data_IF_058103242164
#
_entry.id   IF_058103242164
#
_cell.length_a   1.000
_cell.length_b   1.000
_cell.length_c   1.000
_cell.angle_alpha   90.00
_cell.angle_beta   90.00
_cell.angle_gamma   90.00
#
_symmetry.space_group_name_H-M   'P 1'
#
loop_
_entity.id
_entity.type
_entity.pdbx_description
1 polymer ?
#
# COMPACT_ATOMS: atom_id res chain seq x y z
N UNK A 1 13.94 -50.87 -2.09
CA UNK A 1 13.34 -50.09 -1.31
C UNK A 1 14.03 -48.53 -1.36
N UNK A 2 14.01 -47.71 -1.90
CA UNK A 2 14.45 -46.33 -1.93
C UNK A 2 13.42 -45.25 -1.00
N UNK A 3 13.65 -45.04 0.03
CA UNK A 3 13.04 -44.00 0.80
C UNK A 3 13.46 -42.89 0.20
N UNK A 4 12.67 -42.18 -0.90
CA UNK A 4 13.26 -40.79 -1.03
C UNK A 4 12.44 -39.76 0.56
N UNK A 5 13.25 -38.98 0.54
CA UNK A 5 12.98 -37.94 1.95
C UNK A 5 12.99 -36.80 1.13
N UNK A 6 12.03 -36.28 0.58
CA UNK A 6 11.71 -34.60 0.03
C UNK A 6 11.77 -34.32 1.22
N UNK A 7 13.33 -33.61 1.56
CA UNK A 7 12.92 -32.29 2.22
C UNK A 7 12.24 -31.07 1.54
N UNK A 8 10.79 -30.88 1.98
CA UNK A 8 10.07 -29.62 1.67
C UNK A 8 10.57 -28.34 1.97
N UNK A 9 11.09 -27.85 1.05
CA UNK A 9 11.23 -26.50 1.12
C UNK A 9 9.98 -25.63 1.58
N UNK A 10 9.85 -25.20 2.69
CA UNK A 10 8.97 -24.24 3.07
C UNK A 10 8.67 -22.94 2.16
N UNK A 11 8.38 -22.99 1.18
CA UNK A 11 7.99 -22.18 0.50
C UNK A 11 7.12 -21.10 1.67
N UNK A 12 7.72 -19.99 2.04
CA UNK A 12 7.00 -19.06 2.67
C UNK A 12 5.88 -18.51 1.80
N UNK A 13 4.67 -18.62 2.49
CA UNK A 13 3.69 -18.06 1.03
C UNK A 13 3.78 -16.51 0.62
N UNK A 14 4.43 -16.57 -0.29
CA UNK A 14 4.91 -15.54 -0.84
C UNK A 14 3.56 -14.73 -1.53
N UNK A 15 2.87 -13.37 -0.86
CA UNK A 15 1.40 -12.59 -0.69
C UNK A 15 2.07 -11.77 -1.79
N UNK A 16 1.24 -11.93 -2.99
CA UNK A 16 1.64 -11.14 -4.21
C UNK A 16 1.91 -9.41 -3.87
N UNK A 17 2.50 -8.52 -4.15
CA UNK A 17 2.44 -7.08 -4.09
C UNK A 17 1.31 -6.59 -4.96
N UNK A 18 0.49 -5.70 -3.67
CA UNK A 18 -0.91 -5.33 -4.16
C UNK A 18 -0.37 -3.74 -5.07
N UNK A 19 -0.81 -3.59 -6.40
CA UNK A 19 -0.76 -1.98 -6.58
C UNK A 19 -2.28 -1.64 -6.41
N UNK A 20 -2.39 -0.55 -6.20
CA UNK A 20 -3.82 0.45 -6.04
C UNK A 20 -3.57 1.97 -6.44
N UNK A 21 -4.31 1.69 -7.88
CA UNK A 21 -4.15 3.49 -8.44
C UNK A 21 -5.42 3.91 -8.81
N UNK A 22 -5.79 5.01 -7.94
CA UNK A 22 -6.45 5.79 -7.99
C UNK A 22 -6.69 7.02 -8.64
N UNK A 23 -7.86 7.82 -9.60
CA UNK A 23 -7.66 8.77 -10.04
C UNK A 23 -8.40 10.13 -8.80
N UNK A 24 -8.11 11.07 -8.52
CA UNK A 24 -8.60 12.01 -7.85
C UNK A 24 -8.75 13.65 -8.58
N UNK A 25 -9.92 13.93 -8.94
CA UNK A 25 -10.03 15.38 -8.86
C UNK A 25 -10.40 16.21 -8.05
N UNK A 26 -9.65 17.22 -7.33
CA UNK A 26 -9.42 18.13 -6.91
C UNK A 26 -10.67 18.98 -6.92
N UNK A 27 -11.04 20.09 -5.89
CA UNK A 27 -11.99 20.71 -5.88
C UNK A 27 -11.63 22.23 -7.11
N UNK A 28 -10.42 22.25 -7.30
CA UNK A 28 -9.95 23.61 -7.54
C UNK A 28 -9.91 22.59 -9.45
N UNK A 29 -10.34 21.61 -9.56
CA UNK A 29 -9.95 21.53 -10.81
C UNK A 29 -9.27 20.40 -11.72
N UNK A 30 -7.77 20.75 -10.37
CA UNK A 30 -6.80 19.76 -10.97
C UNK A 30 -6.71 17.94 -10.73
N UNK A 31 -6.21 17.39 -11.67
CA UNK A 31 -6.28 15.79 -11.28
C UNK A 31 -5.00 15.28 -10.83
N UNK A 32 -5.19 14.01 -10.50
CA UNK A 32 -4.35 13.61 -9.42
C UNK A 32 -4.30 12.33 -9.64
N UNK A 33 -3.56 11.59 -9.43
CA UNK A 33 -2.85 10.05 -9.72
C UNK A 33 -2.09 9.43 -8.38
N UNK A 34 -3.34 8.92 -7.76
CA UNK A 34 -3.22 8.26 -6.15
C UNK A 34 -2.15 7.26 -6.65
N UNK A 35 -1.55 6.18 -6.01
CA UNK A 35 -0.79 5.50 -6.35
C UNK A 35 -0.25 4.58 -4.77
N UNK A 36 -0.50 3.42 -4.51
CA UNK A 36 -0.20 3.02 -3.34
C UNK A 36 0.62 1.38 -3.69
N UNK A 37 1.56 1.48 -3.24
CA UNK A 37 2.27 -0.14 -3.42
C UNK A 37 2.06 -0.58 -1.61
N UNK A 38 1.84 -2.07 -1.94
CA UNK A 38 1.75 -2.59 -0.89
C UNK A 38 2.43 -3.81 -0.87
N UNK A 39 3.69 -4.23 -0.16
CA UNK A 39 4.06 -5.61 -0.26
C UNK A 39 3.75 -6.34 1.29
N UNK A 40 3.37 -7.77 1.62
CA UNK A 40 3.30 -8.18 2.70
C UNK A 40 4.57 -9.26 3.19
N UNK A 41 4.94 -9.81 2.15
CA UNK A 41 6.01 -10.87 2.23
C UNK A 41 7.53 -10.53 1.10
N UNK A 42 8.71 -10.83 1.67
CA UNK A 42 9.18 -11.39 2.59
C UNK A 42 9.25 -10.19 3.95
N UNK A 43 8.78 -9.00 3.61
CA UNK A 43 9.18 -7.81 4.36
C UNK A 43 7.82 -7.05 4.29
N UNK A 44 7.21 -6.65 5.04
CA UNK A 44 5.82 -5.51 5.01
C UNK A 44 6.73 -4.09 4.43
N UNK A 45 6.26 -3.95 3.10
CA UNK A 45 6.87 -2.57 2.69
C UNK A 45 5.05 -1.31 2.20
N UNK A 46 5.57 -0.44 2.34
CA UNK A 46 4.26 0.34 2.02
C UNK A 46 5.04 1.65 0.69
N UNK A 47 4.93 1.58 0.32
CA UNK A 47 4.91 3.26 -0.98
C UNK A 47 3.51 3.93 -1.47
N UNK A 48 4.26 4.99 -1.69
CA UNK A 48 2.58 6.28 -1.77
C UNK A 48 3.48 7.64 -2.96
N UNK A 49 2.78 7.06 -4.10
CA UNK A 49 2.76 8.35 -5.21
C UNK A 49 1.72 9.20 -5.42
N UNK A 50 2.15 10.29 -5.82
CA UNK A 50 1.35 11.47 -5.80
C UNK A 50 1.73 12.08 -7.52
N UNK A 51 0.95 11.98 -8.11
CA UNK A 51 1.15 12.59 -9.16
C UNK A 51 0.14 13.57 -9.40
N UNK A 52 0.86 14.33 -9.96
CA UNK A 52 0.02 15.78 -10.44
C UNK A 52 -0.34 15.48 -12.64
N UNK A 53 -1.43 15.17 -12.28
CA UNK A 53 -1.83 14.94 -14.00
C UNK A 53 -2.11 16.36 -14.43
N UNK A 54 -2.43 16.15 -15.81
CA UNK A 54 -1.91 15.62 -16.97
C UNK A 54 -0.64 15.29 -17.11
N UNK A 55 0.39 16.16 -16.40
CA UNK A 55 1.84 15.89 -16.80
C UNK A 55 2.76 14.98 -16.20
N UNK A 56 1.84 14.02 -15.25
CA UNK A 56 2.76 13.12 -14.28
C UNK A 56 3.87 13.92 -13.63
N UNK A 57 3.60 15.07 -12.94
CA UNK A 57 4.53 15.47 -12.26
C UNK A 57 4.80 14.85 -10.45
N UNK A 58 5.68 13.91 -10.36
CA UNK A 58 5.58 13.68 -8.97
C UNK A 58 5.74 14.54 -7.62
N UNK A 59 4.79 14.35 -6.77
CA UNK A 59 5.25 15.09 -5.69
C UNK A 59 5.75 14.48 -4.70
N UNK A 60 6.57 15.11 -3.99
CA UNK A 60 7.48 14.52 -3.13
C UNK A 60 6.35 14.71 -1.79
N UNK A 61 6.04 13.79 -1.18
CA UNK A 61 5.17 13.35 0.18
C UNK A 61 5.73 14.27 1.19
N UNK A 62 5.72 14.41 1.93
CA UNK A 62 6.43 14.64 3.33
C UNK A 62 6.52 13.08 3.93
N UNK A 63 7.86 13.00 4.87
CA UNK A 63 8.18 11.96 5.14
C UNK A 63 7.41 11.52 6.48
N UNK A 64 6.62 12.47 6.91
CA UNK A 64 5.72 12.15 8.35
C UNK A 64 4.49 12.01 7.71
N UNK A 65 3.54 11.49 6.65
CA UNK A 65 2.68 10.87 6.24
C UNK A 65 2.74 9.44 6.82
N UNK A 66 1.78 9.10 7.57
CA UNK A 66 1.39 7.63 8.13
C UNK A 66 1.50 6.97 7.07
N UNK A 67 2.27 6.68 6.07
CA UNK A 67 2.06 5.49 5.38
C UNK A 67 1.45 3.87 5.83
N UNK A 68 1.31 3.09 4.90
CA UNK A 68 0.82 1.60 5.89
C UNK A 68 1.10 1.45 7.19
N UNK A 69 2.70 1.56 7.18
CA UNK A 69 3.79 1.10 8.30
C UNK A 69 3.08 0.90 9.16
N UNK A 70 1.64 1.54 9.53
CA UNK A 70 0.98 0.78 10.95
C UNK A 70 0.30 -0.32 10.89
N UNK A 71 0.65 -1.34 9.97
CA UNK A 71 -0.26 -2.54 10.75
C UNK A 71 0.65 -3.17 11.81
N UNK A 72 0.37 -3.40 12.77
CA UNK A 72 0.74 -4.07 14.05
C UNK A 72 1.27 -4.96 13.66
N UNK A 73 2.72 -5.42 14.16
CA UNK A 73 3.31 -6.93 13.85
C UNK A 73 2.41 -7.50 14.34
N UNK A 74 2.01 -8.20 15.54
CA UNK A 74 0.68 -9.20 15.91
C UNK A 74 -0.17 -8.88 15.10
N UNK A 75 -0.97 -8.29 14.13
CA UNK A 75 -1.62 -8.21 12.95
C UNK A 75 -1.28 -8.52 11.91
N UNK A 76 -0.08 -8.47 11.83
CA UNK A 76 0.75 -9.08 10.55
C UNK A 76 0.73 -10.28 10.69
N UNK A 77 1.49 -10.92 11.67
CA UNK A 77 1.89 -12.37 12.05
C UNK A 77 0.61 -13.40 12.21
N UNK A 78 -0.32 -12.68 12.55
CA UNK A 78 -2.26 -13.38 12.68
C UNK A 78 -2.45 -13.44 11.29
N UNK A 79 -2.27 -12.34 10.51
CA UNK A 79 -2.73 -12.73 9.05
C UNK A 79 -1.79 -13.32 7.88
N UNK A 80 -0.55 -13.34 7.82
CA UNK A 80 0.60 -14.59 7.34
C UNK A 80 0.23 -15.72 8.06
N UNK A 81 -0.38 -15.75 9.14
CA UNK A 81 -0.80 -17.34 10.02
C UNK A 81 -2.35 -17.79 9.39
N UNK A 82 -2.98 -17.26 8.70
CA UNK A 82 -4.45 -17.05 8.07
C UNK A 82 -5.51 -16.84 9.16
N UNK A 83 -5.26 -16.65 10.09
CA UNK A 83 -6.67 -15.78 11.35
C UNK A 83 -6.91 -14.49 10.94
N UNK A 84 -6.38 -13.77 9.95
CA UNK A 84 -7.24 -12.34 9.52
C UNK A 84 -7.12 -12.72 7.95
N UNK A 85 -8.03 -12.11 7.15
CA UNK A 85 -8.16 -11.62 6.03
C UNK A 85 -6.58 -10.79 5.58
N UNK A 86 -5.59 -10.72 5.12
CA UNK A 86 -4.61 -9.93 4.62
C UNK A 86 -5.43 -9.09 3.57
N UNK A 87 -6.34 -9.07 2.86
CA UNK A 87 -6.60 -8.73 1.94
C UNK A 87 -8.06 -7.52 2.27
N UNK A 88 -8.73 -7.91 3.43
CA UNK A 88 -9.49 -6.89 4.68
C UNK A 88 -8.50 -5.67 5.38
N UNK A 89 -7.60 -6.40 5.47
CA UNK A 89 -6.58 -5.64 6.11
C UNK A 89 -6.39 -4.44 5.58
N UNK A 90 -5.11 -5.17 4.25
CA UNK A 90 -4.89 -4.55 3.34
C UNK A 90 -6.00 -2.87 2.50
N UNK A 91 -7.13 -3.23 2.34
CA UNK A 91 -8.65 -2.53 2.03
C UNK A 91 -8.18 -1.47 3.47
N UNK A 92 -8.67 -1.43 4.07
CA UNK A 92 -8.83 -0.98 5.09
C UNK A 92 -7.91 0.38 5.16
N UNK A 93 -6.31 -0.06 5.18
CA UNK A 93 -5.40 0.65 5.40
C UNK A 93 -5.01 1.78 4.14
N UNK A 94 -5.37 0.99 2.68
CA UNK A 94 -5.62 1.62 1.82
C UNK A 94 -6.69 2.66 1.57
N UNK A 95 -7.75 2.44 1.91
CA UNK A 95 -8.73 3.66 2.43
C UNK A 95 -8.51 4.58 3.16
N UNK A 96 -7.42 4.33 4.47
CA UNK A 96 -7.40 5.55 5.27
C UNK A 96 -6.02 5.88 4.31
N UNK A 97 -5.34 5.61 3.96
CA UNK A 97 -3.89 6.27 3.00
C UNK A 97 -4.76 7.39 1.89
N UNK A 98 -5.65 6.71 0.56
CA UNK A 98 -6.07 7.20 -0.01
C UNK A 98 -7.14 8.83 0.84
N UNK A 99 -7.64 8.30 1.58
CA UNK A 99 -8.56 10.03 2.23
C UNK A 99 -7.11 10.44 2.74
N UNK A 100 -6.26 10.45 3.03
CA UNK A 100 -5.26 11.32 3.61
C UNK A 100 -4.43 12.02 2.30
N UNK A 101 -4.25 11.38 0.72
CA UNK A 101 -3.58 11.92 0.33
C UNK A 101 -4.61 12.88 -0.79
N UNK A 102 -5.96 12.73 -0.24
CA UNK A 102 -7.39 13.62 -1.03
C UNK A 102 -7.22 14.82 -0.09
N UNK A 103 -7.50 14.37 1.06
CA UNK A 103 -7.14 15.73 2.14
C UNK A 103 -5.66 16.39 1.98
N UNK A 104 -4.45 15.77 1.43
CA UNK A 104 -3.63 16.63 1.17
C UNK A 104 -3.11 17.61 -0.22
N UNK A 105 -3.84 16.83 -1.11
CA UNK A 105 -4.61 17.61 -2.21
C UNK A 105 -5.32 18.62 -2.43
N UNK A 106 -6.16 18.40 -1.26
CA UNK A 106 -7.30 19.36 -1.32
C UNK A 106 -6.85 21.17 -0.35
N UNK A 107 -6.02 20.63 0.67
CA UNK A 107 -5.02 21.47 0.89
C UNK A 107 -4.14 22.16 0.23
N UNK A 108 -3.07 21.57 -0.32
CA UNK A 108 -1.58 21.98 -1.00
C UNK A 108 -1.92 21.74 -2.06
N UNK A 109 -2.39 20.78 -3.01
CA UNK A 109 -2.88 20.62 -4.29
C UNK A 109 -2.68 22.46 -5.15
N UNK A 110 -3.13 22.89 -4.96
CA UNK A 110 -2.99 24.91 -5.08
C UNK A 110 -1.73 25.52 -5.07
N UNK A 111 -0.65 24.78 -4.63
CA UNK A 111 0.43 25.46 -4.03
C UNK A 111 1.83 24.25 -4.73
N UNK A 112 1.23 23.74 -4.91
CA UNK A 112 2.25 22.09 -5.58
C UNK A 112 2.39 22.24 -7.26
#
# INVERSE_FOLDING_TARGET
MAEQIAAGTEESPSVPPTVHQEFYTATDGSQWLMEIHVQWSPCFESRVHLLKMPERISVNLPSNLPYLEVVPENIREAALDGRFNLQTITNYYLQRCLAMLRDYVERFGNTL
#
